data_IF_475099729647
#
_entry.id   IF_475099729647
#
_cell.length_a   1.000
_cell.length_b   1.000
_cell.length_c   1.000
_cell.angle_alpha   90.00
_cell.angle_beta   90.00
_cell.angle_gamma   90.00
#
_symmetry.space_group_name_H-M   'P 1'
#
loop_
_entity.id
_entity.type
_entity.pdbx_description
1 polymer ?
#
# COMPACT_ATOMS: atom_id res chain seq x y z
N UNK A 1 23.03 0.12 25.18
CA UNK A 1 22.79 0.85 24.78
C UNK A 1 21.19 0.23 23.81
N UNK A 2 19.87 0.67 24.19
CA UNK A 2 18.93 -0.10 23.56
C UNK A 2 18.79 0.54 22.00
N UNK A 3 18.35 -0.08 21.50
CA UNK A 3 18.12 0.50 20.01
C UNK A 3 16.66 0.25 19.73
N UNK A 4 16.11 2.19 19.28
CA UNK A 4 14.64 1.66 19.39
C UNK A 4 14.77 0.95 18.41
N UNK A 5 13.12 0.25 18.32
CA UNK A 5 12.45 -0.33 17.20
C UNK A 5 11.16 0.46 16.35
N UNK A 6 11.51 1.41 15.44
CA UNK A 6 10.56 2.06 14.87
C UNK A 6 9.59 0.98 13.90
N UNK A 7 8.14 1.53 14.15
CA UNK A 7 7.28 1.02 14.03
C UNK A 7 5.91 2.11 13.51
N UNK A 8 5.13 1.39 12.90
CA UNK A 8 3.60 2.56 12.77
C UNK A 8 2.47 1.22 12.86
N UNK A 9 2.03 1.71 14.13
CA UNK A 9 0.89 1.39 14.18
C UNK A 9 -0.20 1.41 14.26
N UNK A 10 -1.23 0.79 13.60
CA UNK A 10 -2.67 1.36 12.99
C UNK A 10 -3.31 0.52 13.65
N UNK A 11 -4.32 0.88 14.38
CA UNK A 11 -5.16 0.72 15.54
C UNK A 11 -6.69 0.55 14.54
N UNK A 12 -7.71 0.35 14.76
CA UNK A 12 -9.00 -0.11 13.95
C UNK A 12 -9.79 -0.65 14.99
N UNK A 13 -11.57 -0.09 14.78
CA UNK A 13 -12.38 -0.88 14.97
C UNK A 13 -12.57 -1.63 14.66
N UNK A 14 -13.48 -2.99 15.45
CA UNK A 14 -13.65 -4.11 15.08
C UNK A 14 -14.95 -3.81 14.06
N UNK A 15 -14.86 -4.46 12.97
CA UNK A 15 -15.60 -4.61 11.94
C UNK A 15 -15.28 -3.30 10.81
N UNK A 16 -14.47 -2.57 10.85
CA UNK A 16 -14.20 -1.48 9.91
C UNK A 16 -13.80 -2.10 8.70
N UNK A 17 -14.11 -1.60 7.44
CA UNK A 17 -13.52 -1.77 6.32
C UNK A 17 -12.27 -1.57 5.95
N UNK A 18 -11.40 -0.38 6.44
CA UNK A 18 -10.26 -0.09 6.67
C UNK A 18 -9.11 -1.31 6.97
N UNK A 19 -9.74 -2.04 8.18
CA UNK A 19 -8.85 -3.05 8.52
C UNK A 19 -9.07 -4.31 7.68
N UNK A 20 -10.32 -4.45 6.89
CA UNK A 20 -10.45 -5.82 5.90
C UNK A 20 -9.39 -4.79 4.60
N UNK A 21 -9.37 -4.23 3.99
CA UNK A 21 -8.74 -3.42 3.05
C UNK A 21 -7.14 -3.54 3.00
N UNK A 22 -6.79 -3.49 4.57
CA UNK A 22 -5.34 -3.54 4.85
C UNK A 22 -5.27 -5.52 4.50
N UNK A 23 -5.77 -6.59 5.14
CA UNK A 23 -5.50 -8.09 5.28
C UNK A 23 -5.81 -8.20 3.40
N UNK A 24 -6.92 -7.61 2.58
CA UNK A 24 -6.87 -7.75 1.03
C UNK A 24 -5.74 -7.33 0.90
N UNK A 25 -5.32 -5.92 0.81
CA UNK A 25 -4.23 -5.95 0.15
C UNK A 25 -3.04 -7.06 0.56
N UNK A 26 -2.41 -7.15 1.26
CA UNK A 26 -1.25 -8.02 2.10
C UNK A 26 -1.62 -9.54 1.48
N UNK A 27 -2.87 -10.00 1.80
CA UNK A 27 -2.98 -11.47 0.46
C UNK A 27 -2.52 -11.17 -0.86
N UNK A 28 -3.48 -10.00 -1.12
CA UNK A 28 -3.45 -9.70 -2.89
C UNK A 28 -1.63 -10.60 -3.41
N UNK A 29 -0.99 -8.85 -2.59
CA UNK A 29 0.57 -8.91 -2.68
C UNK A 29 1.60 -10.45 -2.09
N UNK A 30 0.63 -11.02 -1.52
CA UNK A 30 1.36 -13.02 -0.78
C UNK A 30 1.59 -13.37 -2.15
N UNK A 31 -0.11 -13.21 -3.13
CA UNK A 31 -0.40 -14.26 -4.24
C UNK A 31 0.02 -13.89 -5.57
N UNK A 32 0.52 -12.45 -5.71
CA UNK A 32 0.49 -12.15 -7.08
C UNK A 32 2.02 -11.23 -7.23
N UNK A 33 2.78 -12.16 -7.58
CA UNK A 33 4.02 -11.72 -7.26
C UNK A 33 4.52 -10.23 -8.52
N UNK A 34 3.97 -9.93 -9.46
CA UNK A 34 3.78 -8.93 -10.66
C UNK A 34 3.48 -7.76 -9.82
N UNK A 35 2.42 -7.82 -9.12
CA UNK A 35 1.89 -6.48 -8.48
C UNK A 35 2.80 -6.38 -7.05
N UNK A 36 2.92 -7.36 -6.13
CA UNK A 36 4.49 -6.92 -5.31
C UNK A 36 5.36 -6.34 -6.10
N UNK A 37 5.94 -6.28 -7.18
CA UNK A 37 7.37 -6.29 -7.56
C UNK A 37 6.82 -4.67 -8.19
N UNK A 38 5.85 -4.41 -8.87
CA UNK A 38 5.01 -2.76 -9.40
C UNK A 38 4.90 -2.01 -8.20
N UNK A 39 4.69 -2.47 -6.62
CA UNK A 39 4.18 -2.21 -5.67
C UNK A 39 5.77 -1.82 -5.21
N UNK A 40 6.51 -2.85 -4.79
CA UNK A 40 8.05 -2.71 -4.97
C UNK A 40 8.57 -1.22 -5.86
N UNK A 41 8.81 -1.33 -6.71
CA UNK A 41 9.25 -0.18 -7.82
C UNK A 41 8.10 1.28 -7.32
N UNK A 42 7.21 0.98 -7.57
CA UNK A 42 6.71 2.81 -7.22
C UNK A 42 6.86 3.21 -5.84
N UNK A 43 7.40 2.09 -4.58
CA UNK A 43 7.55 2.92 -3.54
C UNK A 43 9.34 3.21 -3.50
N UNK A 44 10.28 2.35 -3.98
CA UNK A 44 11.58 3.12 -4.55
C UNK A 44 11.63 4.33 -5.32
N UNK A 45 10.60 4.37 -6.45
CA UNK A 45 10.88 5.64 -6.72
C UNK A 45 10.54 6.74 -6.43
N UNK A 46 8.82 6.43 -5.37
CA UNK A 46 8.52 7.90 -4.59
C UNK A 46 9.93 7.91 -3.72
N UNK A 47 10.19 7.11 -3.37
CA UNK A 47 11.37 7.57 -2.20
C UNK A 47 12.49 8.12 -2.72
N UNK A 48 12.99 7.88 -3.28
CA UNK A 48 13.86 8.47 -5.01
C UNK A 48 14.00 10.30 -4.87
N UNK A 49 12.57 10.41 -5.01
CA UNK A 49 12.03 11.56 -5.90
C UNK A 49 11.98 12.67 -4.62
N UNK A 50 11.08 12.14 -3.61
CA UNK A 50 10.83 12.56 -2.52
C UNK A 50 12.09 12.95 -1.59
N UNK A 51 12.77 12.18 -1.43
CA UNK A 51 14.24 12.15 -0.70
C UNK A 51 15.29 13.62 -1.23
N UNK A 52 15.00 13.07 -2.93
CA UNK A 52 15.88 14.23 -3.62
C UNK A 52 15.12 15.66 -3.97
N UNK A 53 14.00 15.81 -3.37
CA UNK A 53 13.25 17.27 -3.23
C UNK A 53 13.10 17.44 -2.01
N UNK A 54 13.51 17.13 -1.19
CA UNK A 54 13.43 17.43 0.39
C UNK A 54 11.85 17.46 1.15
N UNK A 55 11.47 16.36 0.20
CA UNK A 55 9.54 16.13 0.22
C UNK A 55 8.81 15.96 1.35
N UNK A 56 7.74 15.75 2.11
CA UNK A 56 7.18 14.86 3.13
C UNK A 56 6.58 13.64 3.09
N UNK A 57 6.59 13.00 3.68
CA UNK A 57 5.70 11.60 3.66
C UNK A 57 4.50 11.62 2.95
N UNK A 58 3.67 12.84 2.99
CA UNK A 58 2.47 13.28 1.97
C UNK A 58 2.64 12.96 0.59
N UNK A 59 3.63 13.69 0.28
CA UNK A 59 3.93 13.61 -1.12
C UNK A 59 4.65 12.39 -1.41
N UNK A 60 5.45 11.95 -0.81
CA UNK A 60 5.97 10.30 -1.04
C UNK A 60 4.44 9.24 -1.04
N UNK A 61 3.61 9.58 -0.23
CA UNK A 61 2.21 9.11 -0.66
C UNK A 61 1.56 8.76 -1.50
N UNK A 62 1.20 10.08 -1.87
CA UNK A 62 0.80 10.72 -3.05
C UNK A 62 1.63 9.73 -4.63
N UNK A 63 2.41 10.32 -4.53
CA UNK A 63 3.73 9.15 -5.62
C UNK A 63 3.02 8.10 -5.81
N UNK A 64 3.01 7.35 -4.75
CA UNK A 64 2.68 5.32 -4.98
C UNK A 64 0.92 5.57 -4.91
N UNK A 65 0.18 6.70 -4.79
CA UNK A 65 -0.86 6.61 -4.46
C UNK A 65 -2.06 5.40 -5.49
N UNK A 66 -1.52 6.22 -6.68
CA UNK A 66 -2.41 5.33 -7.94
C UNK A 66 -2.22 3.83 -8.28
N UNK A 67 -1.00 3.54 -7.98
CA UNK A 67 -0.46 2.31 -8.16
C UNK A 67 -1.14 1.07 -6.58
N UNK A 68 -0.88 1.94 -5.75
CA UNK A 68 -2.23 0.84 -4.49
C UNK A 68 -3.36 1.17 -5.24
N UNK A 69 -3.98 2.04 -5.38
CA UNK A 69 -5.59 1.87 -5.82
C UNK A 69 -5.69 0.78 -7.14
N UNK A 70 -4.46 1.05 -8.34
CA UNK A 70 -4.92 -0.03 -8.96
C UNK A 70 -5.10 -1.00 -8.66
N UNK A 71 -3.52 -1.44 -7.69
CA UNK A 71 -3.85 -2.98 -6.91
C UNK A 71 -4.78 -3.24 -5.90
N UNK A 72 -5.39 -2.94 -5.67
CA UNK A 72 -6.66 -2.72 -4.63
C UNK A 72 -7.63 -2.76 -5.55
N UNK A 73 -8.22 -2.25 -6.66
CA UNK A 73 -9.27 -2.26 -7.49
C UNK A 73 -8.87 -3.62 -8.08
N UNK A 74 -7.72 -4.11 -8.55
CA UNK A 74 -7.76 -6.16 -8.94
C UNK A 74 -8.24 -6.80 -8.11
N UNK A 75 -8.12 -6.65 -6.50
CA UNK A 75 -7.66 -7.13 -5.42
C UNK A 75 -9.47 -7.88 -5.37
N UNK A 76 -10.11 -6.71 -5.40
CA UNK A 76 -11.83 -6.03 -5.15
C UNK A 76 -12.57 -6.74 -6.69
N UNK A 77 -12.04 -6.76 -7.30
CA UNK A 77 -12.42 -7.45 -8.67
C UNK A 77 -12.90 -9.08 -8.19
N UNK A 78 -11.50 -9.47 -7.95
CA UNK A 78 -11.45 -10.95 -7.45
C UNK A 78 -11.95 -11.09 -6.62
N UNK A 79 -12.12 -10.26 -5.38
CA UNK A 79 -12.63 -11.05 -4.54
C UNK A 79 -14.37 -10.87 -4.91
N UNK A 80 -14.98 -10.02 -5.73
CA UNK A 80 -16.42 -9.48 -6.10
C UNK A 80 -17.17 -8.30 -5.45
N UNK A 81 -16.10 -7.67 -4.69
CA UNK A 81 -16.67 -6.44 -4.47
C UNK A 81 -17.28 -5.79 -5.21
N UNK A 82 -15.95 -5.56 -6.38
CA UNK A 82 -16.22 -4.50 -7.83
C UNK A 82 -16.90 -5.52 -8.76
N UNK A 83 -17.95 -4.92 -9.58
CA UNK A 83 -18.26 -5.28 -10.84
C UNK A 83 -16.94 -5.34 -11.92
N UNK A 84 -17.28 -6.42 -12.60
CA UNK A 84 -16.16 -6.79 -13.84
C UNK A 84 -16.83 -5.93 -15.03
N UNK A 85 -16.45 -4.69 -15.27
CA UNK A 85 -16.82 -3.55 -16.34
C UNK A 85 -16.31 -4.59 -17.53
#
# INVERSE_FOLDING_TARGET
>A
MYEPYNCNLHVFKEGTAELIRHVIMKEWLMAHDDDRELYARAKIEAAEVSNSLGETVMDYNIRKENVIREILERAFKAKGYLDHE
#
